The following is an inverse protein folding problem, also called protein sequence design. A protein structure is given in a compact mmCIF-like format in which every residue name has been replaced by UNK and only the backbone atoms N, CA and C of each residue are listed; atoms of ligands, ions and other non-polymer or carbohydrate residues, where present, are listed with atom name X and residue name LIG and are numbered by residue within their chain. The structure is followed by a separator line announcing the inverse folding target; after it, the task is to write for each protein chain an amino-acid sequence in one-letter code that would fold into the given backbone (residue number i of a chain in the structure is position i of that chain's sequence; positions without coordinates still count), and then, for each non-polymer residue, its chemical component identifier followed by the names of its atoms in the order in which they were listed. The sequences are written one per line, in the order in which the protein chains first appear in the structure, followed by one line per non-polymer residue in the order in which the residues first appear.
data_IF_386708837129
#
_entry.id   IF_386708837129
#
_cell.length_a   1.000
_cell.length_b   1.000
_cell.length_c   1.000
_cell.angle_alpha   90.00
_cell.angle_beta   90.00
_cell.angle_gamma   90.00
#
_symmetry.space_group_name_H-M   'P 1'
#
loop_
_entity.id
_entity.type
_entity.pdbx_description
1 polymer ?
#
# COMPACT_ATOMS: atom_id res chain seq x y z
N UNK A 1 -23.45 -17.50 -24.18
CA UNK A 1 -22.25 -16.62 -23.79
C UNK A 1 -21.18 -17.36 -25.31
N UNK A 2 -21.24 -16.93 -26.13
CA UNK A 2 -20.64 -17.22 -27.38
C UNK A 2 -18.72 -17.00 -27.22
N UNK A 3 -18.20 -18.41 -27.83
CA UNK A 3 -16.33 -17.85 -27.33
C UNK A 3 -16.14 -16.70 -28.15
N UNK A 4 -16.63 -16.20 -29.54
CA UNK A 4 -16.21 -15.28 -30.30
C UNK A 4 -16.85 -13.79 -28.89
N UNK A 5 -18.10 -13.90 -28.69
CA UNK A 5 -18.76 -12.61 -27.81
C UNK A 5 -17.57 -12.71 -26.71
N UNK A 6 -17.00 -13.49 -25.86
CA UNK A 6 -16.24 -12.89 -24.82
C UNK A 6 -14.64 -12.77 -25.35
N UNK A 7 -14.76 -13.18 -26.44
CA UNK A 7 -13.08 -12.75 -27.30
C UNK A 7 -13.06 -11.01 -27.85
N UNK A 8 -14.41 -11.11 -27.72
CA UNK A 8 -14.89 -9.20 -28.23
C UNK A 8 -14.32 -8.43 -27.17
N UNK A 9 -15.00 -9.05 -25.67
CA UNK A 9 -15.14 -7.90 -24.63
C UNK A 9 -13.18 -8.16 -24.42
N UNK A 10 -12.63 -9.17 -24.49
CA UNK A 10 -10.85 -9.21 -24.04
C UNK A 10 -10.48 -8.34 -24.90
N UNK A 11 -10.94 -8.17 -26.03
CA UNK A 11 -10.22 -6.67 -27.07
C UNK A 11 -10.66 -5.42 -26.86
N UNK A 12 -12.21 -4.94 -26.29
CA UNK A 12 -12.42 -3.82 -26.20
C UNK A 12 -12.86 -3.80 -27.29
N UNK A 13 -13.61 -4.95 -28.12
CA UNK A 13 -14.42 -4.18 -29.71
C UNK A 13 -15.97 -3.98 -28.87
N UNK A 14 -16.60 -4.61 -28.12
CA UNK A 14 -17.74 -4.42 -27.60
C UNK A 14 -17.52 -4.64 -25.94
N UNK A 15 -18.99 -3.83 -25.42
CA UNK A 15 -18.57 -3.44 -23.75
C UNK A 15 -19.89 -4.49 -23.53
N UNK A 16 -20.00 -5.60 -22.68
CA UNK A 16 -20.65 -6.22 -21.83
C UNK A 16 -22.26 -5.55 -21.29
N UNK A 17 -23.47 -6.61 -21.78
CA UNK A 17 -24.47 -5.95 -21.26
C UNK A 17 -24.33 -5.98 -19.52
N UNK A 18 -25.15 -5.20 -18.25
CA UNK A 18 -25.55 -5.65 -17.37
C UNK A 18 -25.72 -6.74 -17.01
N UNK A 19 -26.48 -7.33 -17.46
CA UNK A 19 -26.97 -8.79 -17.58
C UNK A 19 -26.11 -9.73 -17.85
N UNK A 20 -25.18 -9.44 -18.63
CA UNK A 20 -23.89 -10.32 -18.69
C UNK A 20 -22.67 -9.80 -17.76
N UNK A 21 -22.62 -9.02 -17.35
CA UNK A 21 -21.60 -8.58 -15.81
C UNK A 21 -22.37 -9.66 -14.54
N UNK A 22 -23.26 -9.27 -14.68
CA UNK A 22 -24.19 -10.21 -13.07
C UNK A 22 -23.88 -11.56 -13.48
N UNK A 23 -24.21 -12.30 -14.98
CA UNK A 23 -23.76 -13.43 -14.94
C UNK A 23 -22.58 -13.75 -14.66
N UNK A 24 -21.37 -12.84 -14.96
CA UNK A 24 -20.07 -13.24 -14.66
C UNK A 24 -19.73 -13.37 -13.70
N UNK A 25 -20.42 -12.12 -12.73
CA UNK A 25 -19.82 -11.95 -11.32
C UNK A 25 -20.66 -13.34 -10.53
N UNK A 26 -22.02 -13.54 -10.77
CA UNK A 26 -22.17 -14.87 -9.78
C UNK A 26 -21.33 -16.24 -10.32
N UNK A 27 -21.12 -16.48 -11.29
CA UNK A 27 -20.27 -17.35 -11.78
C UNK A 27 -19.01 -17.66 -11.46
N UNK A 28 -17.94 -16.44 -11.50
CA UNK A 28 -16.74 -16.17 -10.48
C UNK A 28 -16.54 -16.04 -9.00
N UNK A 29 -18.21 -15.86 -8.48
CA UNK A 29 -18.08 -15.35 -6.70
C UNK A 29 -17.62 -13.65 -6.46
N UNK A 30 -17.53 -13.12 -7.51
CA UNK A 30 -17.36 -11.85 -7.35
C UNK A 30 -18.28 -10.47 -6.99
N UNK A 31 -18.30 -9.22 -6.96
CA UNK A 31 -19.16 -8.15 -6.87
C UNK A 31 -18.60 -7.66 -8.30
N UNK A 32 -20.21 -7.24 -9.21
CA UNK A 32 -20.18 -6.74 -10.37
C UNK A 32 -19.04 -5.45 -10.54
N UNK A 33 -19.07 -4.92 -9.10
CA UNK A 33 -17.73 -3.58 -9.46
C UNK A 33 -16.41 -4.18 -9.53
N UNK A 34 -16.02 -5.18 -9.20
CA UNK A 34 -14.37 -5.74 -9.46
C UNK A 34 -14.76 -6.29 -10.80
N UNK A 35 -15.72 -6.71 -11.64
CA UNK A 35 -15.42 -6.84 -13.55
C UNK A 35 -14.89 -5.36 -13.79
N UNK A 36 -16.34 -4.39 -13.52
CA UNK A 36 -15.97 -3.24 -14.21
C UNK A 36 -14.76 -2.01 -14.29
N UNK A 37 -14.02 -2.80 -13.04
CA UNK A 37 -12.42 -2.19 -12.55
C UNK A 37 -13.04 -0.73 -11.28
N UNK A 38 -14.35 -0.87 -11.00
CA UNK A 38 -14.63 0.00 -10.23
C UNK A 38 -14.19 -0.41 -8.43
N UNK A 39 -12.99 -0.58 -8.60
CA UNK A 39 -12.58 -0.48 -7.39
C UNK A 39 -12.45 0.46 -6.71
N UNK A 40 -13.33 0.57 -5.48
CA UNK A 40 -13.24 2.08 -4.78
C UNK A 40 -12.31 2.88 -5.12
N UNK A 41 -12.18 4.03 -5.64
CA UNK A 41 -11.35 4.75 -5.38
C UNK A 41 -11.52 5.72 -4.41
N UNK A 42 -11.17 4.80 -2.83
CA UNK A 42 -11.18 5.51 -2.04
C UNK A 42 -9.31 5.83 -2.05
N UNK A 43 -8.89 7.15 -2.28
CA UNK A 43 -8.21 7.66 -2.04
C UNK A 43 -7.60 7.28 -0.57
N UNK A 44 -6.31 6.54 -1.10
CA UNK A 44 -5.87 5.76 -0.40
C UNK A 44 -5.07 6.67 0.69
N UNK A 45 -5.53 6.25 1.42
CA UNK A 45 -5.52 7.39 2.90
C UNK A 45 -3.37 6.78 2.91
N UNK A 46 -2.93 7.65 3.01
CA UNK A 46 -1.18 7.43 3.85
C UNK A 46 -1.17 6.80 4.67
N UNK A 47 -0.32 5.41 4.30
CA UNK A 47 -0.22 4.25 5.12
C UNK A 47 1.05 4.44 5.44
N UNK A 48 1.87 4.69 6.71
CA UNK A 48 2.84 5.36 6.72
C UNK A 48 3.53 3.77 6.83
N UNK A 49 2.83 2.26 7.18
CA UNK A 49 3.50 1.02 7.19
C UNK A 49 3.40 0.70 5.73
N UNK A 50 2.66 0.87 5.03
CA UNK A 50 2.76 0.40 3.08
C UNK A 50 4.14 1.55 2.40
N UNK A 51 4.22 2.44 3.00
CA UNK A 51 5.58 3.28 2.45
C UNK A 51 6.89 3.07 3.04
N UNK A 52 6.86 2.30 4.20
CA UNK A 52 7.86 1.92 4.96
C UNK A 52 8.21 0.72 4.39
N UNK A 53 7.30 -0.42 4.03
CA UNK A 53 7.69 -1.65 3.35
C UNK A 53 7.99 -1.72 1.97
N UNK A 54 7.47 -0.32 1.31
CA UNK A 54 8.34 -0.13 -0.44
C UNK A 54 9.40 0.06 0.24
N UNK A 55 9.95 1.32 0.89
CA UNK A 55 11.16 1.58 1.08
C UNK A 55 12.25 0.25 1.08
N UNK A 56 11.66 -0.51 2.06
CA UNK A 56 12.31 -2.19 2.28
C UNK A 56 12.79 -2.67 1.70
N UNK A 57 11.63 -3.13 0.74
CA UNK A 57 11.57 -3.76 -0.44
C UNK A 57 12.27 -2.87 -1.56
N UNK A 58 12.56 -1.65 -2.00
CA UNK A 58 12.86 -1.20 -3.17
C UNK A 58 14.69 -1.25 -2.93
N UNK A 59 15.03 -0.65 -1.65
CA UNK A 59 16.27 -0.56 -1.21
C UNK A 59 16.87 -2.07 -0.64
N UNK A 60 16.10 -3.19 -0.37
CA UNK A 60 16.89 -3.58 0.11
C UNK A 60 17.11 -3.76 1.41
N UNK A 61 17.09 -4.74 2.68
CA UNK A 61 17.57 -4.37 4.07
C UNK A 61 19.31 -3.80 3.74
N UNK A 62 19.62 -4.26 3.36
CA UNK A 62 21.47 -3.80 3.19
C UNK A 62 21.48 -2.40 3.08
N UNK A 63 20.98 -1.84 2.23
CA UNK A 63 21.15 -0.83 2.26
C UNK A 63 20.80 0.22 2.57
N UNK A 64 19.46 0.27 3.65
CA UNK A 64 19.08 1.38 4.81
C UNK A 64 20.08 1.85 5.80
N UNK A 65 21.08 1.63 5.36
CA UNK A 65 22.22 1.56 6.69
C UNK A 65 21.95 1.16 8.22
N UNK A 66 20.72 0.85 8.45
CA UNK A 66 20.32 0.51 9.51
C UNK A 66 20.78 -1.43 9.89
N UNK A 67 21.01 -2.18 8.51
CA UNK A 67 21.77 -3.38 8.99
C UNK A 67 23.43 -3.16 8.71
N UNK A 68 24.07 -2.01 7.91
CA UNK A 68 25.40 -2.48 7.93
C UNK A 68 26.56 -2.62 9.46
N UNK A 69 26.12 -3.61 9.94
CA UNK A 69 26.53 -3.81 11.30
C UNK A 69 28.53 -3.64 11.58
N UNK A 70 29.00 -3.25 10.41
CA UNK A 70 30.20 -3.25 11.00
C UNK A 70 30.34 -1.29 11.05
N UNK A 71 29.43 -0.82 10.35
CA UNK A 71 29.46 0.51 11.18
C UNK A 71 28.72 0.77 12.08
N UNK A 72 27.81 -0.12 13.03
CA UNK A 72 27.26 0.08 13.79
C UNK A 72 28.06 -0.43 14.94
N UNK A 73 29.06 -1.45 14.81
CA UNK A 73 30.15 -2.23 16.01
C UNK A 73 30.61 -0.70 16.41
N UNK A 74 31.05 0.30 15.61
CA UNK A 74 31.97 1.29 16.40
C UNK A 74 31.58 2.40 16.87
N UNK A 75 29.89 2.74 16.81
CA UNK A 75 28.90 3.26 17.65
C UNK A 75 29.46 3.50 19.57
N UNK A 76 29.45 4.47 20.02
CA UNK A 76 30.04 4.72 20.75
C UNK A 76 28.35 4.62 21.95
N UNK A 77 28.50 4.94 23.29
CA UNK A 77 27.43 5.12 23.76
C UNK A 77 25.93 6.26 23.71
N UNK A 78 26.91 7.61 23.59
CA UNK A 78 26.43 8.76 23.57
C UNK A 78 25.65 8.39 21.88
N UNK A 79 26.56 8.08 20.91
CA UNK A 79 25.74 7.87 19.19
C UNK A 79 24.16 6.95 19.53
N UNK A 80 24.40 5.69 20.37
CA UNK A 80 23.90 4.60 20.80
C UNK A 80 22.05 5.71 21.19
N UNK A 81 22.19 6.51 21.92
CA UNK A 81 21.50 7.03 23.00
C UNK A 81 21.51 8.19 22.09
N UNK A 82 21.82 8.98 21.15
CA UNK A 82 20.96 9.97 20.22
C UNK A 82 20.15 9.07 19.14
N UNK A 83 20.44 7.68 18.70
CA UNK A 83 19.76 7.15 17.86
C UNK A 83 18.15 7.05 18.72
N UNK A 84 18.27 6.70 19.95
CA UNK A 84 17.36 6.27 21.01
C UNK A 84 16.09 7.97 21.05
N UNK A 85 16.94 9.09 21.37
CA UNK A 85 16.54 9.53 21.31
C UNK A 85 15.76 10.40 20.22
N UNK A 86 16.06 10.27 18.83
CA UNK A 86 15.92 10.48 17.74
C UNK A 86 14.49 9.91 17.37
N UNK A 87 14.36 8.50 17.54
CA UNK A 87 13.32 7.82 17.10
C UNK A 87 12.08 8.27 18.30
N UNK A 88 12.19 8.32 20.24
CA UNK A 88 11.47 8.57 20.52
C UNK A 88 10.46 10.08 20.33
N UNK A 89 11.22 11.28 19.81
CA UNK A 89 11.34 12.24 19.07
C UNK A 89 10.16 12.25 18.01
N UNK A 90 10.24 11.57 16.91
CA UNK A 90 9.84 11.19 15.46
C UNK A 90 8.63 10.46 16.20
N UNK A 91 8.73 9.27 17.03
CA UNK A 91 7.36 8.92 17.50
C UNK A 91 6.47 10.19 18.28
N UNK A 92 6.82 11.10 18.90
CA UNK A 92 6.21 11.99 19.94
C UNK A 92 5.57 13.01 19.06
N UNK A 93 6.57 13.62 17.91
CA UNK A 93 6.01 14.32 16.95
C UNK A 93 5.22 13.89 15.90
N UNK A 94 4.86 12.92 15.80
CA UNK A 94 3.52 12.06 14.95
C UNK A 94 2.19 12.13 15.93
N UNK A 95 2.49 11.65 17.22
CA UNK A 95 1.19 11.88 18.07
C UNK A 95 0.69 12.57 18.09
N UNK A 96 1.73 14.44 18.51
CA UNK A 96 1.02 15.52 18.88
C UNK A 96 0.54 15.93 17.58
N UNK A 97 0.47 16.37 16.45
CA UNK A 97 0.02 16.09 14.87
C UNK A 97 -1.13 15.65 15.23
N UNK A 98 -1.05 14.28 15.00
CA UNK A 98 -2.64 13.61 15.47
C UNK A 98 -3.57 14.10 16.54
N UNK A 99 -2.80 14.06 17.97
CA UNK A 99 -3.34 14.88 19.02
C UNK A 99 -4.43 16.36 18.54
N UNK A 100 -3.36 16.86 17.83
CA UNK A 100 -4.20 18.61 17.08
C UNK A 100 -5.19 18.11 16.57
N UNK A 101 -5.02 17.23 15.25
CA UNK A 101 -6.09 16.91 14.37
C UNK A 101 -6.99 16.49 14.88
N UNK A 102 -7.56 15.92 16.16
CA UNK A 102 -8.55 15.68 16.43
C UNK A 102 -9.52 16.31 17.81
N UNK A 103 -8.77 17.42 17.47
CA UNK A 103 -9.72 18.77 18.08
C UNK A 103 -10.00 19.71 17.97
N UNK A 104 -10.39 19.83 16.37
CA UNK A 104 -10.67 20.48 15.40
C UNK A 104 -11.98 19.17 14.43
#
# INVERSE_FOLDING_TARGET
MSESGYGYYEQGRNEPSIDTLRKLADKYGVNVSYLTGEEDKKDKKFNSFEEISKLIEQYGFDQFGFFDIDKWKNLSKDDIDEIRRHFEWVAQKAKERNDEKSSD
#
